data_IF_987012649179
#
_entry.id   IF_987012649179
#
_cell.length_a   1.000
_cell.length_b   1.000
_cell.length_c   1.000
_cell.angle_alpha   90.00
_cell.angle_beta   90.00
_cell.angle_gamma   90.00
#
_symmetry.space_group_name_H-M   'P 1'
#
loop_
_entity.id
_entity.type
_entity.pdbx_description
1 polymer ?
#
# COMPACT_ATOMS: atom_id res chain seq x y z
N UNK A 1 -20.72 22.43 17.70
CA UNK A 1 -20.08 23.88 17.51
C UNK A 1 -20.21 24.27 18.90
N UNK A 2 -18.64 24.92 19.37
CA UNK A 2 -18.30 25.79 20.29
C UNK A 2 -18.83 27.00 20.48
N UNK A 3 -19.77 27.00 21.56
CA UNK A 3 -20.04 28.46 21.58
C UNK A 3 -19.17 29.17 22.94
N UNK A 4 -18.93 30.24 22.78
CA UNK A 4 -17.58 30.81 23.09
C UNK A 4 -18.71 31.68 24.42
N UNK A 5 -17.95 31.50 25.73
CA UNK A 5 -18.66 32.17 27.02
C UNK A 5 -18.82 33.86 26.96
N UNK A 6 -18.11 34.48 25.65
CA UNK A 6 -18.09 35.75 25.87
C UNK A 6 -19.85 36.10 24.95
N UNK A 7 -20.38 36.00 24.10
CA UNK A 7 -21.03 36.54 23.08
C UNK A 7 -22.47 35.56 24.02
N UNK A 8 -23.50 36.13 24.82
CA UNK A 8 -24.40 36.23 25.78
C UNK A 8 -25.03 36.72 24.46
N UNK A 9 -25.03 37.42 23.87
CA UNK A 9 -26.51 37.96 23.12
C UNK A 9 -26.31 38.10 21.62
N UNK A 10 -26.18 37.51 21.11
CA UNK A 10 -26.33 36.87 18.93
C UNK A 10 -27.51 37.32 19.11
N UNK A 11 -28.59 37.57 17.70
CA UNK A 11 -29.79 37.43 17.41
C UNK A 11 -29.91 36.17 17.36
N UNK A 12 -28.83 34.84 17.07
CA UNK A 12 -28.80 33.75 16.48
C UNK A 12 -29.39 32.91 18.19
N UNK A 13 -29.28 33.17 18.95
CA UNK A 13 -29.81 32.94 20.54
C UNK A 13 -31.35 32.66 20.60
N UNK A 14 -32.02 34.04 20.07
CA UNK A 14 -33.19 33.92 20.27
C UNK A 14 -33.95 33.07 19.05
N UNK A 15 -33.33 32.87 17.95
CA UNK A 15 -33.61 32.77 16.69
C UNK A 15 -33.73 30.89 16.89
N UNK A 16 -32.42 30.49 17.30
CA UNK A 16 -32.35 28.79 18.16
C UNK A 16 -33.85 28.44 18.61
N UNK A 17 -34.06 29.12 19.85
CA UNK A 17 -35.14 28.75 20.80
C UNK A 17 -36.61 28.87 19.80
N UNK A 18 -36.45 29.42 18.95
CA UNK A 18 -37.80 29.57 18.19
C UNK A 18 -37.73 28.80 16.59
N UNK A 19 -36.91 28.22 16.58
CA UNK A 19 -37.14 27.16 15.30
C UNK A 19 -38.36 26.21 15.52
N UNK A 20 -39.15 26.78 14.23
CA UNK A 20 -40.27 25.62 14.13
C UNK A 20 -39.15 24.29 13.50
N UNK A 21 -40.40 23.17 13.61
CA UNK A 21 -39.88 21.62 13.45
C UNK A 21 -39.50 21.30 12.10
N UNK A 22 -40.19 22.54 11.14
CA UNK A 22 -39.46 22.63 9.51
C UNK A 22 -38.43 23.43 9.07
N UNK A 23 -37.71 23.83 10.13
CA UNK A 23 -36.47 24.65 10.12
C UNK A 23 -34.99 24.02 10.72
N UNK A 24 -34.05 24.51 9.69
CA UNK A 24 -32.71 24.51 10.31
C UNK A 24 -31.90 25.07 10.50
N UNK A 25 -30.87 25.42 10.96
CA UNK A 25 -29.39 26.00 10.79
C UNK A 25 -28.43 25.38 10.48
N UNK A 26 -28.02 25.94 8.95
CA UNK A 26 -27.01 25.10 7.97
C UNK A 26 -25.67 25.94 8.45
N UNK A 27 -24.37 25.56 8.69
CA UNK A 27 -23.33 26.34 8.36
C UNK A 27 -22.62 25.70 7.16
N UNK A 28 -21.90 26.50 6.53
CA UNK A 28 -21.14 26.07 5.05
C UNK A 28 -19.85 25.94 5.95
N UNK A 29 -18.91 24.89 5.02
CA UNK A 29 -17.61 25.14 5.87
C UNK A 29 -16.54 26.51 5.13
N UNK A 30 -16.93 26.97 3.72
CA UNK A 30 -16.53 28.60 3.16
C UNK A 30 -16.81 29.56 3.81
N UNK A 31 -17.95 29.48 5.05
CA UNK A 31 -18.31 30.69 5.08
C UNK A 31 -18.57 30.67 6.95
N UNK A 32 -18.39 32.11 7.73
CA UNK A 32 -18.02 32.01 8.88
C UNK A 32 -19.74 32.21 9.94
N UNK A 33 -20.65 32.65 8.62
CA UNK A 33 -21.96 32.64 9.44
C UNK A 33 -22.79 31.59 9.10
N UNK A 34 -24.01 31.43 9.89
CA UNK A 34 -24.70 30.41 10.08
C UNK A 34 -26.26 30.78 9.27
N UNK A 35 -26.87 29.90 8.14
CA UNK A 35 -27.98 30.80 7.54
C UNK A 35 -29.29 29.61 7.82
N UNK A 36 -30.20 30.26 8.14
CA UNK A 36 -31.17 29.42 8.54
C UNK A 36 -32.07 28.50 6.98
N UNK A 37 -32.44 27.52 7.14
CA UNK A 37 -33.09 26.54 6.04
C UNK A 37 -34.56 26.03 6.15
N UNK A 38 -35.41 26.46 5.40
CA UNK A 38 -36.86 25.75 5.93
C UNK A 38 -36.35 24.40 4.77
N UNK A 39 -37.10 23.02 5.52
CA UNK A 39 -37.09 22.27 4.72
C UNK A 39 -38.53 21.74 4.63
N UNK A 40 -38.49 21.41 3.58
CA UNK A 40 -40.30 20.55 2.65
C UNK A 40 -39.72 19.62 2.97
N UNK A 41 -40.77 19.38 4.46
CA UNK A 41 -40.85 18.17 4.80
C UNK A 41 -41.82 16.62 3.75
N UNK A 42 -43.52 17.82 3.61
CA UNK A 42 -43.98 17.37 2.72
C UNK A 42 -43.77 16.68 1.38
N UNK A 43 -42.66 17.50 0.63
CA UNK A 43 -42.42 17.29 -0.35
C UNK A 43 -41.42 15.63 -0.62
N UNK A 44 -40.60 15.60 0.26
CA UNK A 44 -39.62 14.60 0.87
C UNK A 44 -40.81 13.15 1.30
N UNK A 45 -41.67 13.88 2.14
CA UNK A 45 -42.34 12.77 2.21
C UNK A 45 -43.24 11.88 1.22
N UNK A 46 -43.58 12.69 0.46
CA UNK A 46 -44.15 12.45 -0.69
C UNK A 46 -43.49 12.54 -2.19
N UNK A 47 -42.40 12.23 -1.65
CA UNK A 47 -40.94 11.75 -2.98
C UNK A 47 -41.46 10.43 -3.36
N UNK A 48 -41.56 9.77 -4.43
CA UNK A 48 -41.70 8.49 -4.78
C UNK A 48 -39.94 8.04 -4.50
N UNK A 49 -40.01 6.78 -3.71
CA UNK A 49 -38.80 5.61 -3.92
C UNK A 49 -38.32 5.76 -5.28
N UNK A 50 -36.93 6.29 -5.53
CA UNK A 50 -36.34 6.18 -6.66
C UNK A 50 -36.22 4.34 -6.42
N UNK A 51 -36.14 4.20 -7.95
CA UNK A 51 -36.09 2.39 -8.31
C UNK A 51 -34.42 2.18 -8.16
N UNK A 52 -34.18 0.69 -8.20
CA UNK A 52 -32.77 0.63 -8.46
C UNK A 52 -32.02 1.03 -9.80
N UNK A 53 -32.70 1.12 -10.61
CA UNK A 53 -32.33 1.52 -12.27
C UNK A 53 -31.99 3.01 -12.68
N UNK A 54 -33.19 3.70 -11.14
CA UNK A 54 -33.10 5.22 -11.51
C UNK A 54 -31.88 5.61 -10.64
N UNK A 55 -31.63 5.07 -9.56
CA UNK A 55 -30.32 5.04 -8.51
C UNK A 55 -29.33 4.49 -9.43
N UNK A 56 -29.07 3.61 -10.35
CA UNK A 56 -27.87 3.64 -11.22
C UNK A 56 -27.55 4.38 -11.52
N UNK A 57 -28.76 4.72 -12.73
CA UNK A 57 -28.30 5.84 -13.87
C UNK A 57 -28.22 6.93 -13.20
N UNK A 58 -28.88 7.69 -11.86
CA UNK A 58 -28.18 8.74 -11.38
C UNK A 58 -26.90 8.79 -10.78
N UNK A 59 -26.47 7.32 -10.37
CA UNK A 59 -25.02 7.22 -10.07
C UNK A 59 -23.67 7.48 -10.93
N UNK A 60 -24.42 6.61 -12.20
CA UNK A 60 -23.24 6.77 -13.42
C UNK A 60 -23.26 7.87 -13.91
N UNK A 61 -24.36 8.98 -13.66
CA UNK A 61 -24.02 10.37 -14.38
C UNK A 61 -23.37 10.99 -13.24
N UNK A 62 -23.37 11.02 -11.70
CA UNK A 62 -22.59 11.36 -10.87
C UNK A 62 -20.70 11.02 -11.37
N UNK A 63 -20.61 9.89 -11.96
CA UNK A 63 -19.52 8.85 -12.31
C UNK A 63 -18.76 7.72 -11.11
N UNK A 64 -20.17 7.29 -10.80
CA UNK A 64 -20.09 6.17 -10.32
C UNK A 64 -20.40 5.14 -11.03
N UNK A 65 -19.83 3.80 -11.05
CA UNK A 65 -20.25 2.72 -12.02
C UNK A 65 -20.33 1.64 -10.54
N UNK A 66 -21.57 1.21 -10.62
CA UNK A 66 -22.25 0.66 -9.57
C UNK A 66 -22.14 -1.18 -9.91
N UNK A 67 -22.34 -1.10 -11.23
CA UNK A 67 -21.99 -2.76 -11.46
C UNK A 67 -20.84 -3.29 -11.22
N UNK A 68 -19.39 -2.13 -11.63
CA UNK A 68 -18.10 -2.42 -11.51
C UNK A 68 -17.74 -2.47 -10.07
N UNK A 69 -18.46 -1.77 -9.57
CA UNK A 69 -18.36 -1.80 -8.35
C UNK A 69 -18.86 -3.47 -7.05
N UNK A 70 -19.82 -3.68 -7.71
CA UNK A 70 -20.66 -4.80 -7.13
C UNK A 70 -19.54 -6.27 -7.95
N UNK A 71 -18.75 -6.40 -9.17
CA UNK A 71 -18.27 -7.55 -9.79
C UNK A 71 -17.03 -7.16 -9.19
N UNK A 72 -16.36 -6.17 -8.94
CA UNK A 72 -15.79 -6.05 -8.18
C UNK A 72 -15.34 -6.85 -6.66
N UNK A 73 -16.74 -6.31 -5.80
CA UNK A 73 -16.67 -6.68 -4.29
C UNK A 73 -16.84 -8.48 -4.86
N UNK A 74 -17.33 -8.48 -6.08
CA UNK A 74 -17.91 -10.53 -5.76
C UNK A 74 -15.91 -11.30 -6.45
N UNK A 75 -15.61 -9.99 -7.29
CA UNK A 75 -14.60 -11.11 -7.37
C UNK A 75 -13.45 -10.75 -6.37
N UNK A 76 -13.14 -9.95 -5.76
CA UNK A 76 -12.11 -9.94 -3.97
C UNK A 76 -12.88 -11.07 -3.19
N UNK A 77 -14.25 -11.37 -3.26
CA UNK A 77 -14.92 -12.58 -2.44
C UNK A 77 -14.64 -13.57 -3.22
N UNK A 78 -14.34 -14.22 -3.92
CA UNK A 78 -13.29 -15.28 -4.77
C UNK A 78 -12.25 -16.14 -4.16
N UNK A 79 -12.06 -16.86 -3.17
CA UNK A 79 -11.31 -17.59 -2.19
C UNK A 79 -10.45 -17.80 -3.54
N UNK A 80 -9.21 -18.29 -3.76
CA UNK A 80 -8.18 -19.07 -4.29
C UNK A 80 -8.41 -20.49 -3.54
N UNK A 81 -8.15 -21.59 -4.58
CA UNK A 81 -8.40 -23.03 -3.93
C UNK A 81 -6.72 -22.84 -2.68
N UNK A 82 -5.84 -21.80 -2.83
CA UNK A 82 -4.97 -21.96 -1.75
C UNK A 82 -5.66 -21.73 -0.30
N UNK A 83 -6.39 -20.28 -0.38
CA UNK A 83 -6.97 -19.64 0.85
C UNK A 83 -8.19 -20.70 1.32
N UNK A 84 -8.58 -21.27 0.23
CA UNK A 84 -9.84 -22.29 0.58
C UNK A 84 -9.29 -23.21 1.44
N UNK A 85 -8.23 -23.76 0.78
CA UNK A 85 -7.18 -25.51 1.60
C UNK A 85 -6.88 -24.97 2.78
N UNK A 86 -6.50 -23.79 2.93
CA UNK A 86 -5.38 -23.42 3.92
C UNK A 86 -6.11 -22.53 5.19
N UNK A 87 -7.14 -22.08 4.83
CA UNK A 87 -8.46 -21.08 6.24
C UNK A 87 -7.92 -20.60 6.62
N UNK A 88 -7.75 -20.94 7.99
CA UNK A 88 -7.30 -19.82 8.95
C UNK A 88 -5.57 -20.15 9.12
N UNK A 89 -4.90 -20.53 7.96
CA UNK A 89 -3.37 -20.59 7.11
C UNK A 89 -2.96 -19.80 6.18
N UNK A 90 -4.47 -19.69 5.73
CA UNK A 90 -4.27 -18.59 4.20
C UNK A 90 -3.69 -17.36 4.33
N UNK A 91 -3.03 -16.78 5.40
CA UNK A 91 -1.75 -15.64 5.83
C UNK A 91 -0.33 -16.72 5.45
N UNK A 92 -0.22 -18.05 5.56
CA UNK A 92 0.84 -18.61 4.97
C UNK A 92 1.47 -19.19 3.74
N UNK A 93 0.16 -18.69 2.63
CA UNK A 93 0.30 -18.93 1.59
C UNK A 93 1.73 -19.14 0.44
N UNK A 94 2.00 -18.05 0.75
CA UNK A 94 3.49 -17.35 0.18
C UNK A 94 4.55 -18.79 0.51
N UNK A 95 4.71 -18.95 1.70
CA UNK A 95 5.36 -19.17 2.21
C UNK A 95 5.59 -21.06 2.00
N UNK A 96 4.33 -21.64 1.57
CA UNK A 96 3.87 -22.79 1.42
C UNK A 96 4.09 -23.26 0.14
N UNK A 97 3.92 -22.21 -0.84
CA UNK A 97 4.83 -22.43 -2.18
C UNK A 97 5.85 -22.10 -3.03
N UNK A 98 6.94 -21.53 -1.95
CA UNK A 98 7.99 -21.44 -1.61
C UNK A 98 8.41 -23.10 -0.82
N UNK A 99 8.03 -22.97 0.04
CA UNK A 99 8.21 -24.72 0.46
C UNK A 99 8.12 -25.75 -0.63
N UNK A 100 6.54 -25.56 -1.46
CA UNK A 100 6.29 -27.07 -2.31
C UNK A 100 7.29 -26.53 -3.89
N UNK A 101 7.83 -25.57 -4.15
CA UNK A 101 8.56 -25.04 -4.72
C UNK A 101 10.40 -25.80 -4.84
N UNK A 102 10.45 -25.56 -3.50
CA UNK A 102 12.22 -26.58 -2.95
C UNK A 102 11.96 -27.53 -2.64
N UNK A 103 10.65 -28.20 -2.54
CA UNK A 103 10.40 -29.70 -2.73
C UNK A 103 10.47 -30.02 -3.97
N UNK A 104 9.77 -29.66 -4.63
CA UNK A 104 9.97 -30.51 -6.23
C UNK A 104 11.17 -30.12 -6.68
N UNK A 105 12.05 -29.15 -6.64
CA UNK A 105 13.18 -29.16 -6.92
C UNK A 105 14.25 -30.52 -6.41
N UNK A 106 14.02 -31.08 -5.14
CA UNK A 106 14.60 -32.05 -4.72
C UNK A 106 14.12 -33.29 -4.63
N UNK A 107 13.02 -33.55 -5.12
CA UNK A 107 11.68 -34.67 -5.14
C UNK A 107 13.44 -35.87 -6.14
N UNK A 108 13.45 -34.56 -7.58
CA UNK A 108 14.20 -35.35 -8.65
C UNK A 108 15.75 -35.71 -7.95
N UNK A 109 16.09 -36.07 -6.55
CA UNK A 109 17.27 -35.94 -6.26
C UNK A 109 17.66 -36.79 -5.07
N UNK A 110 16.73 -37.46 -4.18
CA UNK A 110 15.93 -38.16 -3.65
C UNK A 110 15.11 -37.95 -2.30
N UNK A 111 14.51 -39.59 -1.87
CA UNK A 111 13.61 -39.67 -1.03
C UNK A 111 13.20 -38.65 0.25
N UNK A 112 12.22 -37.73 0.01
CA UNK A 112 12.03 -36.56 1.13
C UNK A 112 11.04 -37.83 1.83
N UNK A 113 11.80 -37.25 3.51
CA UNK A 113 10.99 -38.18 4.78
C UNK A 113 10.66 -36.53 5.58
N UNK A 114 9.17 -37.77 5.79
CA UNK A 114 9.07 -36.44 7.00
C UNK A 114 9.55 -35.44 8.27
N UNK A 115 10.75 -36.29 8.62
CA UNK A 115 11.58 -35.43 9.17
C UNK A 115 12.10 -34.34 8.57
N UNK A 116 12.27 -34.74 7.59
CA UNK A 116 12.98 -33.53 6.53
C UNK A 116 12.55 -32.09 6.41
N UNK A 117 11.32 -32.79 5.71
CA UNK A 117 10.40 -31.97 5.48
C UNK A 117 9.29 -30.92 6.54
N UNK A 118 9.45 -31.37 7.48
CA UNK A 118 9.32 -30.47 8.71
C UNK A 118 10.16 -29.45 8.91
N UNK A 119 11.56 -29.71 9.06
CA UNK A 119 12.42 -28.94 8.80
C UNK A 119 12.60 -27.91 7.78
N UNK A 120 12.51 -27.71 6.89
CA UNK A 120 12.17 -27.36 5.46
C UNK A 120 11.68 -26.38 5.87
N UNK A 121 9.92 -27.21 5.98
CA UNK A 121 8.48 -26.03 6.40
C UNK A 121 8.51 -25.21 7.39
N UNK A 122 8.98 -25.39 8.60
CA UNK A 122 9.78 -24.94 9.75
C UNK A 122 10.75 -23.48 9.20
N UNK A 123 11.77 -23.78 8.59
CA UNK A 123 12.08 -22.69 8.02
C UNK A 123 11.90 -21.67 7.37
N UNK A 124 10.62 -22.20 6.76
CA UNK A 124 9.95 -21.11 6.10
C UNK A 124 8.72 -20.46 6.43
N UNK A 125 8.43 -21.02 7.12
CA UNK A 125 7.39 -20.30 8.40
C UNK A 125 7.86 -19.46 9.12
N UNK A 126 8.73 -19.71 9.74
CA UNK A 126 9.32 -19.57 11.39
C UNK A 126 9.74 -18.25 11.02
N UNK A 127 9.95 -17.33 9.94
CA UNK A 127 10.51 -15.54 10.00
C UNK A 127 9.19 -14.71 10.36
N UNK A 128 7.67 -15.62 10.00
CA UNK A 128 6.35 -14.91 9.76
C UNK A 128 5.94 -15.44 11.12
N UNK A 129 5.71 -16.63 11.29
CA UNK A 129 4.91 -17.36 12.48
C UNK A 129 6.34 -16.88 14.27
N UNK A 130 7.11 -16.41 13.88
CA UNK A 130 7.83 -15.52 15.05
C UNK A 130 7.25 -13.92 15.47
N UNK A 131 6.52 -13.39 14.22
CA UNK A 131 6.34 -12.03 14.40
C UNK A 131 5.07 -12.15 15.43
N UNK A 132 4.02 -13.32 14.81
CA UNK A 132 2.66 -12.72 15.24
C UNK A 132 2.73 -14.48 16.59
N UNK A 133 3.47 -15.23 17.06
CA UNK A 133 3.30 -16.29 17.67
C UNK A 133 4.50 -15.93 19.14
N UNK A 134 3.96 -16.16 20.15
CA UNK A 134 4.59 -15.53 21.47
C UNK A 134 5.70 -16.40 21.91
N UNK A 135 5.31 -18.07 21.34
CA UNK A 135 5.56 -19.56 21.92
C UNK A 135 6.40 -20.15 20.83
N UNK A 136 7.79 -20.58 20.95
CA UNK A 136 8.32 -21.86 20.26
C UNK A 136 7.81 -22.98 20.06
N UNK A 137 6.30 -23.44 20.87
CA UNK A 137 5.61 -24.38 20.98
C UNK A 137 4.58 -24.50 20.01
N UNK A 138 4.18 -23.04 20.23
CA UNK A 138 2.64 -22.45 19.15
C UNK A 138 3.64 -22.65 17.64
N UNK A 139 4.39 -22.20 17.18
CA UNK A 139 5.16 -22.44 16.34
C UNK A 139 5.14 -23.94 15.85
N UNK A 140 5.84 -24.80 16.18
CA UNK A 140 5.45 -25.95 15.99
C UNK A 140 4.34 -26.70 15.69
N UNK A 141 3.44 -26.04 16.36
CA UNK A 141 1.95 -26.33 16.13
C UNK A 141 1.46 -26.13 15.23
N UNK A 142 1.63 -24.46 14.68
CA UNK A 142 1.22 -24.42 13.22
C UNK A 142 1.78 -25.00 12.11
N UNK A 143 3.14 -25.47 12.47
CA UNK A 143 3.93 -25.95 11.24
C UNK A 143 3.69 -27.48 11.28
N UNK A 144 2.78 -28.32 12.35
CA UNK A 144 2.60 -29.26 12.18
C UNK A 144 1.03 -29.64 11.57
N UNK A 145 0.17 -28.58 11.79
CA UNK A 145 -1.43 -28.25 11.31
C UNK A 145 -1.20 -28.23 10.05
N UNK A 146 -0.14 -27.27 9.40
CA UNK A 146 0.05 -26.95 8.00
C UNK A 146 0.71 -28.53 6.96
N UNK A 147 1.11 -28.95 7.87
CA UNK A 147 1.54 -29.86 7.18
C UNK A 147 0.48 -31.27 6.96
N UNK A 148 -0.74 -30.87 8.31
CA UNK A 148 -1.65 -31.96 7.91
C UNK A 148 -2.25 -31.58 6.72
N UNK A 149 -2.76 -30.35 6.61
CA UNK A 149 -3.44 -30.16 4.94
C UNK A 149 -2.59 -29.89 3.85
N UNK A 150 -1.54 -30.14 4.02
CA UNK A 150 -0.72 -30.58 2.32
C UNK A 150 -0.58 -32.22 2.65
N UNK A 151 -0.74 -32.73 3.43
CA UNK A 151 -1.30 -34.50 3.12
C UNK A 151 -2.91 -34.42 2.73
N UNK A 152 -3.37 -33.79 3.43
CA UNK A 152 -4.85 -34.08 3.62
C UNK A 152 -5.64 -34.05 2.41
N UNK A 153 -5.19 -32.38 1.52
CA UNK A 153 -5.50 -31.62 0.59
C UNK A 153 -5.02 -31.99 -0.55
N UNK A 154 -3.73 -33.14 -0.55
CA UNK A 154 -3.10 -33.76 -1.68
C UNK A 154 -2.19 -32.65 -2.60
N UNK A 155 -1.53 -31.57 -1.73
CA UNK A 155 -0.28 -30.88 -2.14
C UNK A 155 1.02 -31.72 -1.82
N UNK A 156 0.94 -32.67 -1.12
CA UNK A 156 2.19 -33.62 -1.09
C UNK A 156 1.36 -35.30 -1.35
N UNK A 157 1.83 -36.25 -1.92
CA UNK A 157 1.98 -37.63 -2.12
C UNK A 157 2.51 -38.13 -1.45
N UNK A 158 1.98 -39.23 -0.34
CA UNK A 158 2.97 -40.32 0.27
C UNK A 158 2.98 -41.51 -0.85
N UNK A 159 4.07 -41.66 -0.90
CA UNK A 159 4.68 -43.15 -1.42
C UNK A 159 5.37 -44.19 -0.51
N UNK A 160 4.46 -45.23 -0.86
CA UNK A 160 5.72 -46.45 0.73
C UNK A 160 6.96 -47.25 -0.83
N UNK A 161 7.73 -47.32 -0.56
CA UNK A 161 8.58 -48.23 -1.82
C UNK A 161 7.78 -49.61 -1.84
N UNK A 162 7.95 -50.33 -2.71
CA UNK A 162 7.08 -51.33 -2.95
C UNK A 162 8.24 -52.85 -2.62
N UNK A 163 8.12 -53.50 -1.22
CA UNK A 163 8.70 -54.25 -0.57
C UNK A 163 10.18 -54.80 -1.31
N UNK A 164 10.90 -55.27 -1.00
CA UNK A 164 12.21 -55.99 -0.52
C UNK A 164 12.21 -56.52 1.00
N UNK A 165 12.03 -57.99 1.14
CA UNK A 165 12.17 -58.35 2.33
C UNK A 165 13.36 -58.10 3.68
N UNK A 166 12.33 -58.23 5.10
CA UNK A 166 13.66 -58.39 5.82
C UNK A 166 13.22 -57.45 6.92
N UNK A 167 12.35 -57.56 7.90
CA UNK A 167 11.83 -56.39 9.23
C UNK A 167 12.51 -54.91 9.23
N UNK A 168 12.58 -54.50 8.31
CA UNK A 168 12.79 -52.98 8.29
C UNK A 168 11.27 -52.35 8.39
N UNK A 169 11.39 -50.93 9.22
CA UNK A 169 10.20 -50.38 8.79
C UNK A 169 9.94 -49.78 7.97
N UNK A 170 8.81 -49.99 6.61
CA UNK A 170 8.23 -48.86 5.53
C UNK A 170 8.59 -47.80 6.29
N UNK A 171 9.17 -47.14 4.93
CA UNK A 171 9.95 -45.50 4.86
C UNK A 171 8.88 -44.81 4.46
N UNK A 172 7.93 -44.02 4.89
CA UNK A 172 6.85 -43.09 4.08
C UNK A 172 8.03 -42.15 3.27
N UNK A 173 7.72 -42.26 1.81
CA UNK A 173 8.21 -40.86 1.11
C UNK A 173 7.56 -39.96 0.73
N UNK A 174 7.65 -38.64 0.43
CA UNK A 174 6.56 -37.26 -0.04
C UNK A 174 7.10 -36.89 -1.11
N UNK A 175 5.89 -36.80 -2.38
CA UNK A 175 7.16 -35.80 -3.42
C UNK A 175 5.39 -34.94 -3.38
N UNK A 176 5.38 -33.91 -4.40
CA UNK A 176 5.05 -32.80 -4.25
C UNK A 176 3.28 -33.53 -5.15
N UNK A 177 2.17 -33.20 -4.43
CA UNK A 177 1.10 -33.81 -5.21
C UNK A 177 -0.01 -32.86 -6.54
N UNK A 178 -0.33 -33.37 -7.33
CA UNK A 178 -1.40 -32.87 -8.11
C UNK A 178 -2.25 -31.39 -7.56
N UNK A 179 -2.00 -31.29 -6.49
CA UNK A 179 -3.28 -30.41 -6.24
C UNK A 179 -2.24 -29.12 -6.15
N UNK A 180 -0.80 -29.30 -5.86
CA UNK A 180 -0.21 -27.59 -6.09
C UNK A 180 -0.39 -26.96 -7.31
N UNK A 181 0.07 -27.92 -8.21
CA UNK A 181 -0.37 -27.63 -9.72
C UNK A 181 -1.66 -27.03 -9.96
N UNK A 182 -3.16 -27.52 -9.55
CA UNK A 182 -4.19 -27.05 -10.00
C UNK A 182 -4.47 -25.84 -9.07
N UNK A 183 -4.03 -25.95 -7.98
CA UNK A 183 -4.02 -24.32 -6.98
C UNK A 183 -3.39 -23.23 -7.61
N UNK A 184 -1.53 -23.44 -8.52
CA UNK A 184 -1.07 -22.41 -9.14
C UNK A 184 -2.04 -22.29 -10.28
N UNK A 185 -2.86 -23.31 -11.25
CA UNK A 185 -3.43 -22.75 -12.41
C UNK A 185 -5.05 -22.21 -11.93
N UNK A 186 -5.62 -22.30 -11.10
CA UNK A 186 -6.82 -21.32 -10.39
C UNK A 186 -6.59 -20.31 -10.11
N UNK A 187 -5.08 -20.22 -9.44
CA UNK A 187 -4.31 -18.55 -9.07
C UNK A 187 -3.94 -17.94 -10.34
N UNK A 188 -3.54 -18.11 -11.05
CA UNK A 188 -3.23 -17.81 -12.50
C UNK A 188 -4.19 -17.66 -13.37
N UNK A 189 -5.42 -18.50 -13.48
CA UNK A 189 -6.53 -17.89 -14.12
C UNK A 189 -7.38 -17.45 -13.05
N UNK A 190 -7.31 -16.66 -11.99
CA UNK A 190 -7.79 -15.87 -11.00
C UNK A 190 -6.61 -14.32 -11.61
N UNK A 191 -5.75 -14.41 -11.70
CA UNK A 191 -5.06 -13.54 -12.06
C UNK A 191 -5.08 -13.20 -13.61
N UNK A 192 -5.37 -13.88 -14.61
CA UNK A 192 -5.89 -13.68 -16.26
C UNK A 192 -7.38 -13.36 -16.54
N UNK A 193 -8.13 -14.08 -15.55
CA UNK A 193 -9.51 -13.29 -15.65
C UNK A 193 -9.54 -11.36 -15.14
N UNK A 194 -8.45 -10.98 -14.97
CA UNK A 194 -8.08 -9.69 -14.19
C UNK A 194 -7.51 -8.79 -15.76
N UNK A 195 -6.76 -9.93 -16.54
CA UNK A 195 -6.35 -8.53 -17.80
C UNK A 195 -7.53 -8.12 -18.69
N UNK A 196 -8.79 -8.86 -19.31
CA UNK A 196 -9.52 -8.29 -20.07
C UNK A 196 -10.93 -7.82 -19.26
N UNK A 197 -10.70 -6.26 -18.89
CA UNK A 197 -11.02 -5.06 -19.83
C UNK A 197 -10.50 -3.84 -19.27
N UNK A 198 -9.71 -3.08 -19.75
CA UNK A 198 -9.32 -1.70 -19.60
C UNK A 198 -10.36 -0.99 -19.37
N UNK A 199 -10.98 -0.93 -18.35
CA UNK A 199 -11.55 0.54 -17.60
C UNK A 199 -10.98 1.44 -16.48
N UNK A 200 -10.77 2.12 -16.73
CA UNK A 200 -10.23 3.64 -15.57
C UNK A 200 -11.12 3.51 -14.66
N UNK A 201 -11.13 2.67 -13.32
CA UNK A 201 -11.60 3.24 -12.00
C UNK A 201 -10.82 2.70 -10.94
N UNK A 202 -10.09 3.95 -10.18
CA UNK A 202 -9.14 3.52 -9.20
C UNK A 202 -9.95 2.69 -7.66
N UNK A 203 -9.26 1.80 -7.46
CA UNK A 203 -9.39 1.33 -5.88
C UNK A 203 -8.43 1.12 -5.73
N UNK A 204 -8.05 1.07 -4.55
CA UNK A 204 -6.48 0.43 -4.04
C UNK A 204 -6.31 -0.65 -4.09
N UNK A 205 -5.15 -1.30 -4.38
CA UNK A 205 -4.71 -2.77 -4.43
C UNK A 205 -3.86 -2.75 -3.28
N UNK A 206 -3.76 -4.39 -2.14
CA UNK A 206 -3.15 -4.56 -1.10
C UNK A 206 -1.99 -5.37 -1.72
N UNK A 207 -1.06 -5.20 -1.59
CA UNK A 207 0.68 -5.71 -2.42
C UNK A 207 0.40 -6.97 -1.29
N UNK A 208 0.35 -8.09 -1.33
CA UNK A 208 1.46 -9.01 -0.47
C UNK A 208 2.39 -9.41 -1.02
N UNK A 209 3.47 -8.44 0.12
CA UNK A 209 5.02 -8.99 0.33
C UNK A 209 5.70 -10.13 -0.82
N UNK A 210 6.89 -9.28 -0.78
CA UNK A 210 8.19 -9.86 -1.15
C UNK A 210 8.24 -10.80 -2.18
N UNK A 211 9.11 -10.09 -3.10
CA UNK A 211 10.05 -10.82 -3.96
C UNK A 211 11.03 -9.10 -3.61
N UNK A 212 11.94 -10.00 -3.37
CA UNK A 212 13.30 -9.27 -3.76
C UNK A 212 13.15 -8.95 -5.57
N UNK A 213 13.89 -7.61 -5.90
CA UNK A 213 13.55 -7.00 -7.63
C UNK A 213 14.31 -8.13 -8.53
N UNK A 214 13.22 -8.46 -9.16
CA UNK A 214 13.81 -9.41 -10.24
C UNK A 214 13.29 -8.37 -11.36
N UNK A 215 14.64 -7.22 -11.82
CA UNK A 215 14.06 -6.46 -13.19
C UNK A 215 13.61 -5.81 -12.96
N UNK A 216 14.38 -4.48 -12.60
CA UNK A 216 14.41 -3.05 -12.96
C UNK A 216 12.90 -2.48 -13.63
N UNK A 217 11.76 -2.83 -13.70
CA UNK A 217 10.66 -1.86 -14.76
C UNK A 217 10.02 -1.15 -13.32
N UNK A 218 9.92 0.38 -13.83
CA UNK A 218 9.24 1.22 -12.93
C UNK A 218 8.04 1.16 -13.57
N UNK A 219 6.96 0.93 -12.91
CA UNK A 219 5.51 1.14 -13.07
C UNK A 219 5.07 2.23 -13.14
N UNK A 220 4.67 3.52 -14.09
CA UNK A 220 4.44 4.81 -14.30
C UNK A 220 3.47 4.66 -12.69
N UNK A 221 2.65 4.54 -13.04
CA UNK A 221 0.99 4.24 -11.86
C UNK A 221 1.82 4.09 -10.55
N UNK A 222 3.01 3.03 -10.37
CA UNK A 222 2.94 2.76 -8.66
C UNK A 222 4.13 4.01 -8.54
N UNK A 223 5.14 4.54 -9.41
CA UNK A 223 5.51 5.56 -9.39
C UNK A 223 5.02 7.06 -8.72
N UNK A 224 4.07 6.81 -9.32
CA UNK A 224 2.99 8.26 -9.11
C UNK A 224 2.79 8.26 -7.36
N UNK A 225 2.07 6.92 -7.29
CA UNK A 225 1.65 6.60 -6.31
C UNK A 225 2.36 6.94 -5.07
N UNK A 226 3.88 6.53 -4.81
CA UNK A 226 4.57 6.80 -4.03
C UNK A 226 5.30 8.12 -4.13
N UNK A 227 5.20 8.55 -4.93
CA UNK A 227 5.72 10.18 -5.01
C UNK A 227 4.05 10.81 -3.90
N UNK A 228 3.44 10.30 -4.85
CA UNK A 228 2.08 11.18 -4.07
C UNK A 228 1.88 11.06 -2.51
N UNK A 229 2.45 9.67 -1.95
CA UNK A 229 2.64 9.37 -0.68
C UNK A 229 3.40 10.27 0.16
N UNK A 230 4.83 10.53 -0.77
CA UNK A 230 6.29 11.41 -0.05
C UNK A 230 5.75 13.14 -0.11
N UNK A 231 4.86 13.32 -1.19
CA UNK A 231 4.45 14.53 -1.68
C UNK A 231 3.89 15.56 -0.72
N UNK A 232 3.09 14.60 0.51
CA UNK A 232 2.24 15.45 1.84
C UNK A 232 3.19 16.22 2.44
N UNK A 233 4.14 15.33 3.25
CA UNK A 233 5.45 15.88 4.21
C UNK A 233 6.10 16.22 2.79
N UNK A 234 6.77 16.26 1.87
CA UNK A 234 7.59 17.46 0.70
C UNK A 234 6.76 18.49 1.04
N UNK A 235 5.81 18.78 0.54
CA UNK A 235 5.10 20.20 0.66
C UNK A 235 4.86 20.81 1.86
N UNK A 236 4.89 19.90 3.47
CA UNK A 236 4.63 20.51 4.13
C UNK A 236 6.04 20.93 4.85
N UNK A 237 7.00 20.08 4.92
CA UNK A 237 8.71 20.71 4.48
C UNK A 237 8.78 22.20 3.91
N UNK A 238 8.68 22.03 2.69
CA UNK A 238 8.71 23.19 1.87
C UNK A 238 8.11 24.42 2.14
N UNK A 239 6.59 24.26 2.73
CA UNK A 239 5.97 25.02 2.93
C UNK A 239 6.54 26.06 4.91
N UNK A 240 7.08 24.60 5.35
CA UNK A 240 8.06 24.79 6.71
C UNK A 240 9.33 26.04 6.34
N UNK A 241 9.73 25.53 5.15
CA UNK A 241 11.13 26.45 5.19
C UNK A 241 10.36 27.65 4.73
N UNK A 242 9.36 28.48 3.63
CA UNK A 242 8.62 29.68 3.40
C UNK A 242 8.74 29.94 4.26
N UNK A 243 7.79 29.57 5.73
CA UNK A 243 7.09 29.84 7.33
C UNK A 243 8.48 31.01 7.96
N UNK A 244 9.59 29.58 7.93
CA UNK A 244 10.74 30.50 8.55
C UNK A 244 11.54 31.55 7.99
N UNK A 245 11.22 31.56 6.83
CA UNK A 245 12.08 32.89 5.99
C UNK A 245 11.30 33.80 6.38
N UNK A 246 10.10 33.97 6.04
CA UNK A 246 8.54 34.69 6.43
C UNK A 246 9.19 35.33 8.13
N UNK A 247 9.33 34.55 8.99
CA UNK A 247 9.64 34.74 10.28
C UNK A 247 11.08 35.09 10.48
N UNK A 248 11.99 35.69 9.43
CA UNK A 248 13.71 36.12 9.71
C UNK A 248 14.08 34.61 10.47
N UNK A 249 13.56 33.29 10.48
CA UNK A 249 14.24 31.96 11.14
C UNK A 249 15.23 31.67 10.22
N UNK A 250 15.70 32.16 9.55
CA UNK A 250 16.72 31.99 8.12
C UNK A 250 17.62 30.64 9.06
N UNK A 251 18.05 30.21 9.82
CA UNK A 251 19.00 28.86 10.68
C UNK A 251 17.99 27.89 10.47
N UNK A 252 16.95 27.72 11.43
CA UNK A 252 16.01 27.05 11.10
C UNK A 252 15.68 26.20 9.58
N UNK A 253 15.09 28.19 8.62
CA UNK A 253 14.74 27.27 6.82
C UNK A 253 16.39 26.50 6.46
N UNK A 254 17.07 26.98 6.80
CA UNK A 254 18.39 25.96 6.11
C UNK A 254 18.39 24.45 6.78
N UNK A 255 18.06 24.82 7.99
CA UNK A 255 18.10 23.12 9.18
C UNK A 255 17.18 22.33 7.96
N UNK A 256 15.97 23.11 8.15
CA UNK A 256 15.09 22.02 7.22
C UNK A 256 15.14 21.85 5.95
N UNK A 257 15.86 22.10 5.36
CA UNK A 257 16.07 22.35 3.56
C UNK A 257 17.34 21.63 3.48
N UNK A 258 18.04 21.33 4.60
CA UNK A 258 19.34 20.59 4.56
C UNK A 258 18.88 18.67 4.70
N UNK A 259 19.87 18.53 3.26
CA UNK A 259 19.38 17.16 2.47
C UNK A 259 17.74 16.69 2.32
N UNK A 260 17.27 17.77 1.94
CA UNK A 260 15.45 17.59 2.24
C UNK A 260 15.15 16.39 0.66
N UNK A 261 15.73 17.12 -0.86
CA UNK A 261 15.61 16.21 -1.54
C UNK A 261 16.03 14.93 -1.46
N UNK A 262 17.28 15.00 -0.78
CA UNK A 262 18.08 12.85 -0.61
C UNK A 262 17.37 12.42 0.68
N UNK A 263 16.45 12.79 1.27
CA UNK A 263 15.75 12.28 2.54
C UNK A 263 14.45 12.04 1.46
N UNK A 264 13.25 12.92 0.28
CA UNK A 264 12.73 12.36 -0.48
C UNK A 264 12.98 11.18 -1.06
N UNK A 265 14.42 11.11 -1.85
CA UNK A 265 14.37 10.00 -2.65
C UNK A 265 14.62 8.99 -1.64
N UNK A 266 15.28 8.80 -0.86
CA UNK A 266 15.28 7.63 0.30
C UNK A 266 13.99 6.91 0.62
N UNK A 267 12.74 8.52 1.31
CA UNK A 267 11.24 7.61 1.67
C UNK A 267 10.32 6.97 0.32
N UNK A 268 11.04 7.65 -0.77
CA UNK A 268 10.14 7.71 -2.10
C UNK A 268 10.71 6.19 -2.51
N UNK A 269 11.66 5.51 -2.16
CA UNK A 269 12.51 4.09 -2.74
C UNK A 269 11.99 3.19 -1.54
N UNK A 270 11.83 3.49 -0.27
CA UNK A 270 10.95 3.06 1.06
C UNK A 270 9.84 2.56 0.59
N UNK A 271 9.09 3.34 0.07
CA UNK A 271 7.66 3.03 0.00
C UNK A 271 7.48 2.74 -1.21
N UNK A 272 8.19 2.82 -2.70
CA UNK A 272 7.96 2.58 -3.56
C UNK A 272 8.45 0.83 -3.71
N UNK A 273 9.36 0.17 -3.02
CA UNK A 273 10.07 -1.06 -2.67
C UNK A 273 9.37 -1.82 -1.45
N UNK A 274 8.72 -1.17 -0.43
CA UNK A 274 7.98 -1.71 0.57
C UNK A 274 9.12 -2.05 1.63
N UNK A 275 10.23 -1.38 1.64
CA UNK A 275 11.44 -1.58 2.57
C UNK A 275 11.65 -0.53 3.78
N UNK A 276 12.51 -0.95 4.62
CA UNK A 276 12.69 -0.38 6.09
C UNK A 276 14.22 0.11 5.80
N UNK A 277 14.99 -0.31 4.86
CA UNK A 277 16.62 0.56 4.51
C UNK A 277 16.84 0.21 3.31
N UNK A 278 17.54 1.11 2.85
CA UNK A 278 18.36 1.20 1.90
C UNK A 278 19.84 1.47 1.71
N UNK A 279 20.60 0.55 0.65
CA UNK A 279 21.77 0.53 0.47
C UNK A 279 21.76 1.94 -0.57
N UNK A 280 22.94 2.59 -0.60
CA UNK A 280 23.51 3.94 -0.99
C UNK A 280 23.62 3.06 -2.51
N UNK A 281 24.20 2.55 -2.62
CA UNK A 281 24.07 1.67 -4.44
C UNK A 281 22.76 1.52 -5.12
N UNK A 282 21.72 1.13 -4.31
CA UNK A 282 20.45 0.77 -4.65
C UNK A 282 19.56 2.07 -4.51
N UNK A 283 20.34 3.04 -3.89
CA UNK A 283 19.90 4.52 -4.41
C UNK A 283 20.17 4.86 -5.69
N UNK A 284 21.29 4.70 -5.61
CA UNK A 284 21.71 5.41 -7.14
C UNK A 284 21.51 4.68 -8.00
N UNK A 285 20.82 3.50 -8.44
CA UNK A 285 20.07 2.57 -9.42
C UNK A 285 18.97 3.02 -9.81
N UNK A 286 18.06 3.13 -8.20
CA UNK A 286 16.70 3.89 -8.14
C UNK A 286 16.50 5.09 -9.08
N UNK A 287 17.55 6.06 -8.70
CA UNK A 287 17.41 7.47 -9.20
C UNK A 287 18.07 7.54 -10.43
N UNK A 288 18.46 6.50 -11.15
CA UNK A 288 18.95 5.96 -12.68
C UNK A 288 17.70 5.78 -13.53
N UNK A 289 16.95 5.16 -12.11
CA UNK A 289 15.35 4.41 -13.07
C UNK A 289 14.17 5.91 -13.26
N UNK A 290 14.83 6.28 -12.10
CA UNK A 290 13.58 7.13 -11.86
C UNK A 290 13.75 8.50 -12.64
N UNK A 291 14.89 8.50 -13.37
CA UNK A 291 15.24 9.70 -14.64
C UNK A 291 14.78 9.37 -15.52
N UNK A 292 14.80 7.79 -15.85
CA UNK A 292 14.60 7.28 -17.31
C UNK A 292 13.55 7.04 -17.40
N UNK A 293 12.03 7.42 -16.91
CA UNK A 293 10.76 6.98 -16.76
C UNK A 293 9.86 7.86 -17.60
N UNK A 294 9.42 7.99 -18.18
CA UNK A 294 8.50 9.01 -19.25
C UNK A 294 7.47 9.73 -18.58
N UNK A 295 7.89 10.71 -18.99
CA UNK A 295 7.02 12.08 -18.41
C UNK A 295 7.65 12.55 -17.18
N UNK A 296 8.96 12.33 -16.51
CA UNK A 296 9.51 13.04 -15.38
C UNK A 296 10.29 13.76 -15.85
N UNK A 297 10.04 14.93 -15.40
CA UNK A 297 10.35 16.70 -15.88
C UNK A 297 12.02 16.92 -15.33
N UNK A 298 13.43 15.35 -15.33
CA UNK A 298 14.54 15.66 -14.65
C UNK A 298 15.19 15.00 -15.66
N UNK A 299 16.37 16.17 -15.68
CA UNK A 299 17.31 14.96 -16.14
C UNK A 299 18.45 14.18 -14.97
N UNK A 300 19.19 13.55 -15.63
CA UNK A 300 20.34 12.68 -14.55
C UNK A 300 20.88 13.90 -13.67
N UNK A 301 21.54 14.57 -14.42
CA UNK A 301 22.37 16.13 -14.02
C UNK A 301 21.43 17.04 -13.32
N UNK A 302 19.96 17.15 -13.16
CA UNK A 302 19.03 17.76 -12.56
C UNK A 302 19.22 17.20 -10.89
N UNK A 303 19.19 15.79 -11.07
CA UNK A 303 18.93 15.23 -9.88
C UNK A 303 20.25 15.17 -9.14
N UNK A 304 21.05 14.84 -9.71
CA UNK A 304 23.26 15.30 -8.87
C UNK A 304 22.92 16.28 -8.49
N UNK A 305 22.51 17.51 -8.98
CA UNK A 305 22.85 18.98 -8.66
C UNK A 305 21.66 19.12 -7.54
N UNK A 306 20.49 18.56 -7.30
CA UNK A 306 19.80 18.89 -6.39
C UNK A 306 20.51 18.08 -4.89
N UNK A 307 21.10 16.85 -5.21
CA UNK A 307 21.16 15.95 -4.55
C UNK A 307 22.80 16.78 -3.61
N UNK A 308 23.35 17.13 -4.65
CA UNK A 308 25.08 17.52 -4.29
C UNK A 308 25.22 19.47 -3.82
N UNK A 309 24.24 20.23 -4.16
CA UNK A 309 24.69 21.57 -3.94
C UNK A 309 24.37 21.84 -2.69
N UNK A 310 23.20 21.24 -1.88
CA UNK A 310 22.84 21.49 -0.55
C UNK A 310 23.25 20.41 0.41
N UNK A 311 24.24 19.18 0.11
CA UNK A 311 24.44 17.94 0.89
C UNK A 311 25.41 18.54 2.15
N UNK A 312 26.03 19.53 2.29
CA UNK A 312 27.16 20.23 2.73
C UNK A 312 26.44 21.51 2.97
N UNK A 313 26.07 21.98 3.96
CA UNK A 313 25.55 23.41 4.45
C UNK A 313 26.40 24.15 5.69
N UNK A 314 27.35 24.59 5.33
CA UNK A 314 28.17 25.87 6.06
C UNK A 314 27.39 26.86 6.67
N UNK A 315 26.97 26.69 7.97
CA UNK A 315 26.31 27.94 8.89
C UNK A 315 26.86 28.91 9.56
N UNK A 316 28.60 28.96 9.14
CA UNK A 316 29.08 30.18 9.54
C UNK A 316 29.49 31.29 8.56
N UNK A 317 28.71 31.49 7.50
CA UNK A 317 28.98 32.25 7.04
C UNK A 317 27.69 33.46 6.99
N UNK A 318 27.85 34.47 7.08
CA UNK A 318 27.96 36.31 6.94
C UNK A 318 26.33 36.38 6.45
N UNK A 319 25.33 35.35 5.81
CA UNK A 319 24.63 36.03 4.93
C UNK A 319 23.31 34.52 4.97
N UNK A 320 23.08 34.12 5.93
CA UNK A 320 22.02 33.32 6.31
C UNK A 320 21.16 33.48 5.64
N UNK A 321 20.15 34.52 5.23
CA UNK A 321 19.05 35.32 4.75
C UNK A 321 19.51 35.10 3.17
N UNK A 322 20.33 35.21 2.50
CA UNK A 322 20.38 35.18 1.19
C UNK A 322 20.68 33.62 0.60
N UNK A 323 21.33 32.79 1.68
CA UNK A 323 21.01 31.38 1.10
C UNK A 323 20.02 30.52 1.43
N UNK A 324 19.36 31.35 2.40
CA UNK A 324 17.87 30.70 2.49
C UNK A 324 17.14 31.05 1.81
N UNK A 325 17.19 31.81 1.03
CA UNK A 325 16.34 32.02 -0.06
C UNK A 325 16.46 31.71 -1.43
N UNK A 326 18.46 31.44 -1.61
CA UNK A 326 18.95 31.00 -2.58
C UNK A 326 18.23 29.20 -2.66
N UNK A 327 18.41 28.49 -1.19
CA UNK A 327 17.85 27.40 -1.14
C UNK A 327 16.20 27.25 -1.31
N UNK A 328 15.78 27.79 -0.94
CA UNK A 328 14.31 27.85 -0.84
C UNK A 328 13.82 27.37 -2.23
N UNK A 329 14.00 28.76 -2.91
CA UNK A 329 13.72 28.93 -4.82
C UNK A 329 14.22 27.86 -5.81
N UNK A 330 15.85 27.08 -4.76
CA UNK A 330 16.07 26.03 -5.26
C UNK A 330 15.31 25.17 -5.43
N UNK A 331 14.77 24.65 -4.13
CA UNK A 331 14.05 23.19 -3.85
C UNK A 331 12.78 23.49 -4.55
N UNK A 332 12.05 24.76 -4.50
CA UNK A 332 11.04 25.25 -5.01
C UNK A 332 10.76 24.81 -6.52
N UNK A 333 12.27 24.67 -7.36
CA UNK A 333 12.40 24.36 -8.70
C UNK A 333 11.47 23.02 -8.65
N UNK A 334 12.63 21.88 -7.93
CA UNK A 334 12.13 20.99 -7.70
C UNK A 334 10.76 20.09 -7.42
N UNK A 335 10.10 21.00 -6.24
CA UNK A 335 8.70 20.59 -5.90
C UNK A 335 7.88 21.55 -6.71
N UNK A 336 7.88 22.31 -7.50
CA UNK A 336 7.19 22.23 -9.25
C UNK A 336 7.26 21.50 -9.93
N UNK A 337 8.85 21.19 -10.52
CA UNK A 337 8.63 20.10 -11.34
C UNK A 337 7.92 18.79 -10.76
N UNK A 338 8.19 17.93 -9.93
CA UNK A 338 7.46 17.29 -9.49
C UNK A 338 5.77 17.55 -9.29
N UNK A 339 5.22 18.55 -9.06
CA UNK A 339 4.23 18.74 -8.78
C UNK A 339 3.23 19.02 -10.43
N UNK A 340 4.08 19.00 -11.59
CA UNK A 340 3.36 19.12 -12.84
C UNK A 340 3.62 17.86 -13.57
N UNK A 341 4.49 16.65 -12.65
CA UNK A 341 4.51 15.23 -12.99
C UNK A 341 2.97 15.16 -12.24
N UNK A 342 3.06 14.85 -11.21
CA UNK A 342 1.38 14.37 -10.26
C UNK A 342 0.56 14.88 -11.01
N UNK A 343 0.48 16.29 -11.70
CA UNK A 343 -0.77 16.57 -12.69
C UNK A 343 -1.29 16.56 -13.43
N UNK A 344 -0.25 15.56 -14.53
CA UNK A 344 -0.50 15.00 -15.59
C UNK A 344 -1.15 13.93 -15.55
#
# INVERSE_FOLDING_TARGET
GYYSRARNQTYQIPYIKNLKNNEAVVKRSDMEQVFPVQIEWEAIKNASLMTSDEIITFMEKQGYDLKDAEQKLLDQIKKTIFEKDFGAYSGFTQEIKQFLETISTIDQIGNLYEKKLKKELKTVIYPKASRHLESKVEVKKVRDEIFQILIKQGYLDESHSKTAGGSESMRTSYSVGPQYRKALEDEFESDYSIETIESDSGTPFEFSTRDQPRNFIIEEKNLRKAIALEDGKFSYEHFTIYEFIDHQEFKNAIKVAHNLVYRFFIELYKHYYNVDKVENADLENFIEMFVSEPGIPFSKEDIENFLDRYSIVDFDHTNLNEKALEIYDFVSIFFNKLKLFLRK
#
